data_IF_231525510381
#
_entry.id   IF_231525510381
#
_cell.length_a   1.000
_cell.length_b   1.000
_cell.length_c   1.000
_cell.angle_alpha   90.00
_cell.angle_beta   90.00
_cell.angle_gamma   90.00
#
_symmetry.space_group_name_H-M   'P 1'
#
loop_
_entity.id
_entity.type
_entity.pdbx_description
1 polymer ?
#
# COMPACT_ATOMS: atom_id res chain seq x y z
N UNK A 1 -10.01 19.36 -23.07
CA UNK A 1 -9.20 17.79 -23.45
C UNK A 1 -8.61 17.54 -21.89
N UNK A 2 -9.05 16.84 -21.49
CA UNK A 2 -8.98 15.73 -19.91
C UNK A 2 -7.85 14.37 -19.99
N UNK A 3 -6.83 14.76 -19.65
CA UNK A 3 -6.20 13.43 -20.02
C UNK A 3 -6.16 13.09 -18.78
N UNK A 4 -6.54 11.97 -18.80
CA UNK A 4 -7.13 10.59 -17.36
C UNK A 4 -6.11 10.12 -16.77
N UNK A 5 -5.09 10.74 -16.01
CA UNK A 5 -3.73 9.99 -15.97
C UNK A 5 -4.28 9.61 -14.46
N UNK A 6 -4.77 8.35 -14.69
CA UNK A 6 -5.07 6.79 -14.36
C UNK A 6 -3.71 6.31 -13.88
N UNK A 7 -2.72 6.43 -12.59
CA UNK A 7 -1.97 5.95 -12.48
C UNK A 7 -1.70 4.70 -12.17
N UNK A 8 -2.92 3.82 -12.68
CA UNK A 8 -2.99 2.55 -12.31
C UNK A 8 -3.12 1.87 -13.54
N UNK A 9 -2.90 2.35 -14.65
CA UNK A 9 -3.38 1.59 -16.24
C UNK A 9 -1.99 2.04 -16.94
N UNK A 10 -1.11 1.31 -16.26
CA UNK A 10 0.23 1.05 -17.74
C UNK A 10 -0.71 -0.26 -18.30
N UNK A 11 -0.92 -0.17 -19.44
CA UNK A 11 -1.63 -0.88 -19.86
C UNK A 11 -0.47 -0.78 -21.10
N UNK A 12 0.11 -1.97 -20.87
CA UNK A 12 0.94 -2.92 -22.09
C UNK A 12 0.81 -2.82 -23.27
N UNK A 13 1.26 -2.30 -24.25
CA UNK A 13 0.62 -3.26 -25.54
C UNK A 13 1.68 -4.36 -25.99
N UNK A 14 0.53 -5.33 -25.90
CA UNK A 14 0.67 -6.85 -27.06
C UNK A 14 1.33 -7.79 -26.17
N UNK A 15 0.35 -8.59 -25.49
CA UNK A 15 0.60 -9.96 -26.48
C UNK A 15 -0.82 -10.47 -26.06
N UNK A 16 -1.46 -10.75 -27.09
CA UNK A 16 -2.40 -12.09 -27.43
C UNK A 16 -1.43 -13.66 -26.78
N UNK A 17 -1.64 -13.83 -26.01
CA UNK A 17 -1.48 -15.08 -26.16
C UNK A 17 -2.92 -15.77 -25.11
N UNK A 18 -3.21 -16.87 -25.98
CA UNK A 18 -4.23 -18.21 -25.30
C UNK A 18 -4.16 -18.10 -23.49
N UNK A 19 -5.22 -18.10 -22.95
CA UNK A 19 -5.45 -18.71 -21.51
C UNK A 19 -4.59 -19.83 -21.62
N UNK A 20 -3.80 -19.66 -20.72
CA UNK A 20 -2.73 -20.48 -19.75
C UNK A 20 -2.46 -20.31 -18.19
N UNK A 21 -3.47 -21.32 -17.19
CA UNK A 21 -2.99 -20.95 -15.98
C UNK A 21 -2.44 -19.42 -15.31
N UNK A 22 -3.17 -19.11 -14.45
CA UNK A 22 -2.80 -17.80 -13.36
C UNK A 22 -2.12 -18.71 -12.77
N UNK A 23 -1.18 -18.29 -12.94
CA UNK A 23 0.59 -18.59 -11.83
C UNK A 23 0.27 -18.40 -10.69
N UNK A 24 0.31 -18.09 -9.78
CA UNK A 24 0.17 -18.70 -8.44
C UNK A 24 0.82 -17.46 -8.11
N UNK A 25 0.67 -16.57 -7.12
CA UNK A 25 0.63 -15.47 -6.34
C UNK A 25 2.33 -15.22 -6.51
N UNK A 26 2.71 -14.37 -6.91
CA UNK A 26 4.36 -14.38 -6.43
C UNK A 26 5.17 -14.87 -5.43
N UNK A 27 5.85 -15.00 -5.03
CA UNK A 27 6.53 -16.24 -3.88
C UNK A 27 7.67 -15.51 -3.82
N UNK A 28 8.49 -14.54 -2.78
CA UNK A 28 9.87 -14.23 -2.86
C UNK A 28 10.42 -15.23 -1.80
N UNK A 29 11.15 -15.99 -2.18
CA UNK A 29 11.53 -16.58 -1.13
C UNK A 29 12.96 -16.54 -0.46
N UNK A 30 12.88 -16.15 0.80
CA UNK A 30 14.54 -15.99 1.41
C UNK A 30 14.51 -16.64 2.71
N UNK A 31 15.81 -16.97 2.65
CA UNK A 31 16.13 -18.07 4.13
C UNK A 31 14.83 -18.53 4.82
N UNK A 32 14.12 -19.43 3.67
CA UNK A 32 12.74 -20.03 4.33
C UNK A 32 11.84 -19.31 4.82
N UNK A 33 11.85 -17.45 4.83
CA UNK A 33 10.22 -16.63 4.84
C UNK A 33 10.05 -16.02 3.35
N UNK A 34 9.00 -16.71 3.38
CA UNK A 34 8.12 -16.07 2.63
C UNK A 34 7.63 -14.75 2.67
N UNK A 35 7.84 -13.68 1.25
CA UNK A 35 7.10 -12.41 1.46
C UNK A 35 5.88 -12.66 0.60
N UNK A 36 5.19 -12.49 1.48
CA UNK A 36 3.65 -12.53 1.17
C UNK A 36 2.61 -10.96 0.55
N UNK A 37 3.01 -10.94 -0.93
CA UNK A 37 2.11 -9.83 -1.73
C UNK A 37 1.29 -9.98 -2.21
N UNK A 38 0.64 -8.93 -2.56
CA UNK A 38 -0.27 -8.80 -3.86
C UNK A 38 0.44 -8.11 -5.24
N UNK A 39 0.48 -9.20 -6.70
CA UNK A 39 0.86 -8.27 -7.78
C UNK A 39 0.76 -7.89 -7.72
N UNK A 40 1.31 -6.77 -9.23
CA UNK A 40 0.13 -5.44 -9.76
C UNK A 40 -1.16 -5.84 -10.49
N UNK A 41 -1.45 -7.17 -10.86
CA UNK A 41 -2.75 -7.11 -11.38
C UNK A 41 -4.08 -8.14 -10.08
N UNK A 42 -2.59 -8.68 -9.24
CA UNK A 42 -3.56 -8.71 -8.22
C UNK A 42 -3.98 -7.91 -6.92
N UNK A 43 -3.28 -6.61 -7.13
CA UNK A 43 -3.66 -5.31 -6.53
C UNK A 43 -5.14 -4.65 -7.23
N UNK A 44 -4.70 -4.89 -8.42
CA UNK A 44 -5.83 -4.19 -9.31
C UNK A 44 -7.45 -4.67 -9.13
N UNK A 45 -7.11 -6.30 -9.36
CA UNK A 45 -8.56 -7.31 -9.18
C UNK A 45 -8.79 -6.62 -7.37
N UNK A 46 -7.94 -6.60 -6.82
CA UNK A 46 -8.03 -6.35 -5.46
C UNK A 46 -9.57 -5.16 -4.95
N UNK A 47 -8.87 -3.75 -5.95
CA UNK A 47 -9.32 -2.24 -5.50
C UNK A 47 -10.62 -2.41 -6.52
N UNK A 48 -10.30 -3.55 -7.81
CA UNK A 48 -11.75 -3.23 -8.54
C UNK A 48 -12.81 -4.02 -7.90
N UNK A 49 -12.63 -5.16 -7.08
CA UNK A 49 -13.62 -5.91 -5.93
C UNK A 49 -14.42 -4.78 -4.66
N UNK A 50 -13.89 -3.62 -4.44
CA UNK A 50 -14.36 -2.58 -3.47
C UNK A 50 -15.40 -1.81 -4.08
N UNK A 51 -16.28 -2.25 -3.74
CA UNK A 51 -17.47 -1.11 -4.28
C UNK A 51 -17.72 0.04 -3.39
N UNK A 52 -17.65 0.37 -2.22
CA UNK A 52 -17.20 1.20 -1.04
C UNK A 52 -16.47 2.41 -1.88
N UNK A 53 -16.22 3.24 -1.98
CA UNK A 53 -15.69 4.32 -2.58
C UNK A 53 -14.64 4.86 -1.25
N UNK A 54 -15.39 5.17 0.05
CA UNK A 54 -14.62 5.17 0.97
C UNK A 54 -13.59 4.28 1.40
N UNK A 55 -14.01 2.92 1.45
CA UNK A 55 -13.35 1.43 1.55
C UNK A 55 -11.94 1.61 0.85
N UNK A 56 -11.96 1.93 -0.90
CA UNK A 56 -11.44 2.33 -1.86
C UNK A 56 -10.08 3.00 -1.33
N UNK A 57 -10.96 4.00 -1.40
CA UNK A 57 -9.89 5.35 -0.96
C UNK A 57 -8.94 4.90 0.02
N UNK A 58 -9.55 4.65 1.74
CA UNK A 58 -8.71 4.10 2.76
C UNK A 58 -7.53 2.95 2.04
N UNK A 59 -7.87 1.83 1.62
CA UNK A 59 -6.64 0.78 1.36
C UNK A 59 -5.77 1.58 0.73
N UNK A 60 -6.18 2.37 -0.60
CA UNK A 60 -5.34 2.76 -1.53
C UNK A 60 -4.30 3.80 -0.54
N UNK A 61 -4.68 4.47 -0.02
CA UNK A 61 -3.86 5.37 0.90
C UNK A 61 -3.33 4.71 1.69
N UNK A 62 -3.60 3.26 2.40
CA UNK A 62 -2.94 2.55 2.90
C UNK A 62 -1.08 1.86 1.77
N UNK A 63 -1.66 1.68 0.94
CA UNK A 63 -0.57 0.82 0.03
C UNK A 63 0.44 1.91 -0.36
N UNK A 64 -0.26 3.57 -0.86
CA UNK A 64 0.79 4.16 -1.65
C UNK A 64 1.48 4.59 -0.01
N UNK A 65 1.07 4.94 0.74
CA UNK A 65 2.07 5.29 2.34
C UNK A 65 2.97 4.07 2.55
N UNK A 66 2.71 2.57 2.13
CA UNK A 66 3.24 1.98 2.90
C UNK A 66 3.33 1.68 4.12
N UNK A 67 2.28 2.16 5.42
CA UNK A 67 2.44 2.40 6.34
C UNK A 67 1.72 1.13 7.16
N UNK A 68 1.93 1.20 8.55
CA UNK A 68 1.48 0.24 9.55
C UNK A 68 0.01 0.48 9.36
N UNK A 69 -1.04 -0.66 9.46
CA UNK A 69 -1.93 -0.63 10.19
C UNK A 69 -2.48 0.17 11.39
N UNK A 70 -1.65 0.23 12.45
CA UNK A 70 -1.70 1.30 13.53
C UNK A 70 -1.25 2.54 13.47
N UNK A 71 -0.46 2.68 12.17
CA UNK A 71 0.10 4.04 12.28
C UNK A 71 -1.06 4.86 10.91
N UNK A 72 -1.76 3.86 10.23
CA UNK A 72 -2.81 4.48 9.82
C UNK A 72 -3.79 4.70 10.15
N UNK A 73 -4.68 4.50 11.44
CA UNK A 73 -5.18 4.71 11.92
C UNK A 73 -5.66 5.79 12.75
N UNK A 74 -4.35 6.28 13.27
CA UNK A 74 -3.79 7.56 13.86
C UNK A 74 -3.78 8.95 13.07
N UNK A 75 -3.59 8.82 11.75
CA UNK A 75 -3.59 9.93 10.81
C UNK A 75 -4.70 10.55 11.34
N UNK A 76 -4.61 12.19 11.40
CA UNK A 76 -5.22 13.19 11.57
C UNK A 76 -5.31 13.59 10.50
N UNK A 77 -6.33 14.93 10.19
CA UNK A 77 -6.18 15.66 9.10
C UNK A 77 -5.23 16.70 9.30
N UNK A 78 -4.64 17.36 10.55
CA UNK A 78 -3.39 18.43 10.66
C UNK A 78 -2.03 17.35 10.45
N UNK A 79 -1.96 16.34 9.88
CA UNK A 79 -0.89 15.76 9.61
C UNK A 79 -0.86 15.81 8.04
N UNK A 80 -1.44 16.06 7.40
CA UNK A 80 -1.30 15.88 5.54
C UNK A 80 -1.22 17.30 5.53
N UNK A 81 -0.18 17.07 4.43
CA UNK A 81 0.44 18.67 3.43
C UNK A 81 0.02 18.63 2.55
N UNK A 82 -0.98 19.12 2.19
CA UNK A 82 -1.43 19.23 0.91
C UNK A 82 -0.61 19.71 -0.36
N UNK A 83 -0.11 20.62 -0.18
CA UNK A 83 1.01 21.72 -0.97
C UNK A 83 2.33 20.47 -1.58
N UNK A 84 2.39 19.75 -0.65
CA UNK A 84 3.65 18.91 -0.98
C UNK A 84 3.00 17.43 -1.12
N UNK A 85 1.96 17.08 -0.90
CA UNK A 85 1.25 15.50 -1.07
C UNK A 85 2.04 14.89 -0.03
N UNK A 86 2.34 15.18 0.96
CA UNK A 86 3.08 14.30 2.18
C UNK A 86 2.41 14.21 3.41
N UNK A 87 2.03 13.35 3.89
CA UNK A 87 2.00 12.72 5.57
C UNK A 87 2.55 12.30 6.15
N UNK A 88 2.60 13.34 7.27
CA UNK A 88 3.46 13.40 8.89
C UNK A 88 2.90 12.27 9.88
N UNK A 89 3.98 11.42 10.13
CA UNK A 89 3.82 10.52 11.23
C UNK A 89 4.30 11.11 12.35
N UNK A 90 3.94 11.55 13.91
CA UNK A 90 4.89 11.84 14.21
C UNK A 90 5.05 10.39 15.25
N UNK A 91 5.77 10.87 16.28
CA UNK A 91 6.68 9.86 17.14
C UNK A 91 5.80 8.71 17.59
N UNK A 92 4.46 8.81 18.24
CA UNK A 92 3.68 8.84 18.93
C UNK A 92 2.72 7.35 18.41
N UNK A 93 3.07 8.10 17.20
CA UNK A 93 1.83 7.62 16.33
C UNK A 93 2.55 5.70 15.78
N UNK A 94 4.12 6.16 15.81
CA UNK A 94 4.86 5.44 15.37
C UNK A 94 5.19 3.91 16.16
N UNK A 95 5.41 2.65 15.80
CA UNK A 95 5.95 1.80 16.51
C UNK A 95 7.55 2.09 16.94
N UNK A 96 8.26 2.56 15.94
CA UNK A 96 9.93 2.89 16.30
C UNK A 96 10.07 4.15 17.08
N UNK A 97 8.85 5.05 17.31
CA UNK A 97 9.04 6.03 17.93
C UNK A 97 9.69 6.99 17.75
N UNK A 98 9.97 6.68 16.00
CA UNK A 98 10.55 8.35 15.25
C UNK A 98 9.26 8.65 14.25
N UNK A 99 9.33 10.25 14.43
CA UNK A 99 8.54 10.72 13.57
C UNK A 99 9.47 10.44 12.19
N UNK A 100 8.39 10.05 10.98
CA UNK A 100 8.72 10.57 9.85
C UNK A 100 7.49 11.36 8.60
N UNK A 101 7.95 11.23 7.36
CA UNK A 101 7.31 12.01 6.63
C UNK A 101 7.22 11.19 5.32
N UNK A 102 6.24 10.58 5.13
CA UNK A 102 6.08 9.85 3.88
C UNK A 102 5.24 10.53 2.40
N UNK A 103 5.38 10.51 1.46
CA UNK A 103 4.55 10.70 0.11
C UNK A 103 3.51 10.10 0.14
N UNK A 104 2.85 10.69 -1.08
CA UNK A 104 1.49 10.77 -1.57
C UNK A 104 1.36 10.88 -3.12
N UNK A 105 0.99 9.94 -3.39
CA UNK A 105 0.52 10.30 -5.31
C UNK A 105 -0.50 11.68 -5.32
N UNK A 106 -0.21 12.51 -6.01
CA UNK A 106 -1.09 13.97 -6.09
C UNK A 106 -2.27 13.66 -6.32
N UNK A 107 -2.16 13.01 -7.16
CA UNK A 107 -3.56 12.70 -7.92
C UNK A 107 -4.84 11.93 -6.26
N UNK A 108 -3.84 11.25 -5.84
CA UNK A 108 -4.60 10.17 -4.25
C UNK A 108 -4.62 11.61 -3.07
N UNK A 109 -3.99 12.30 -3.04
CA UNK A 109 -3.46 13.66 -2.13
C UNK A 109 -5.09 14.53 -2.09
N UNK A 110 -5.15 14.51 -3.78
CA UNK A 110 -6.60 15.12 -4.05
C UNK A 110 -7.99 14.94 -4.45
N UNK A 111 -8.22 13.40 -4.11
CA UNK A 111 -8.97 12.49 -4.27
C UNK A 111 -9.63 12.41 -2.39
N UNK A 112 -7.76 12.64 -1.36
CA UNK A 112 -8.54 12.63 0.32
C UNK A 112 -8.76 13.91 0.32
N UNK A 113 -8.46 15.15 -0.57
CA UNK A 113 -8.89 16.14 -0.29
C UNK A 113 -9.91 16.72 -0.87
N UNK A 114 -10.51 16.18 -1.61
CA UNK A 114 -11.80 16.00 -2.32
C UNK A 114 -13.13 15.37 -1.25
N UNK A 115 -12.78 14.08 -0.92
CA UNK A 115 -13.45 13.87 0.58
C UNK A 115 -13.38 14.49 1.50
N UNK A 116 -12.47 15.25 2.28
CA UNK A 116 -12.63 15.73 3.39
C UNK A 116 -13.23 16.96 3.01
N UNK A 117 -13.15 18.32 1.93
CA UNK A 117 -14.12 19.04 1.30
C UNK A 117 -15.79 18.24 1.88
N UNK A 118 -16.07 17.25 0.90
CA UNK A 118 -17.60 16.99 1.09
C UNK A 118 -17.61 16.57 2.45
N UNK A 119 -17.00 15.97 3.54
CA UNK A 119 -17.48 15.54 5.02
C UNK A 119 -17.14 17.11 5.40
N UNK A 120 -16.89 18.61 4.92
CA UNK A 120 -16.84 19.58 5.89
C UNK A 120 -15.95 19.76 6.70
N UNK A 121 -14.88 18.72 6.74
CA UNK A 121 -13.49 19.01 7.45
C UNK A 121 -12.69 20.06 6.67
N UNK A 122 -12.88 20.40 5.41
CA UNK A 122 -12.12 21.69 5.21
C UNK A 122 -13.06 22.46 4.36
N UNK A 123 -12.28 23.40 4.33
CA UNK A 123 -13.52 24.72 3.54
C UNK A 123 -13.84 24.41 2.09
N UNK A 124 -14.86 24.54 1.42
CA UNK A 124 -15.04 24.41 -0.02
C UNK A 124 -14.48 25.76 -0.40
N UNK A 125 -14.65 26.45 -0.29
CA UNK A 125 -14.33 28.26 -0.47
C UNK A 125 -13.00 28.54 0.07
N UNK A 126 -12.29 28.41 0.62
CA UNK A 126 -11.15 28.67 0.84
C UNK A 126 -9.92 27.87 0.60
N UNK A 127 -10.37 26.38 1.28
CA UNK A 127 -9.14 24.91 1.04
C UNK A 127 -8.55 25.12 2.18
N UNK A 128 -9.07 25.97 3.37
CA UNK A 128 -8.61 25.77 4.98
C UNK A 128 -8.96 24.45 5.80
N UNK A 129 -8.21 24.10 6.51
CA UNK A 129 -8.44 23.17 7.36
C UNK A 129 -9.25 23.66 8.64
N UNK A 130 -10.25 22.90 8.52
CA UNK A 130 -12.00 23.39 9.92
C UNK A 130 -11.51 22.64 10.92
N UNK A 131 -11.24 21.45 10.90
CA UNK A 131 -11.19 20.50 12.02
C UNK A 131 -9.68 19.79 11.88
N UNK A 132 -8.71 20.18 12.20
CA UNK A 132 -7.54 19.72 12.06
C UNK A 132 -7.28 18.34 13.20
N UNK A 133 -7.98 17.91 13.85
CA UNK A 133 -7.45 17.19 14.72
C UNK A 133 -8.43 15.72 14.80
N UNK A 134 -9.55 16.03 13.53
CA UNK A 134 -10.03 14.42 13.52
C UNK A 134 -9.51 13.82 12.50
N UNK A 135 -9.63 12.61 13.10
CA UNK A 135 -8.98 11.32 12.71
C UNK A 135 -9.64 11.08 10.72
N UNK A 136 -8.60 11.38 9.55
CA UNK A 136 -8.46 11.07 8.38
C UNK A 136 -10.01 10.27 8.23
N UNK A 137 -9.52 8.56 8.44
CA UNK A 137 -10.42 7.67 8.19
C UNK A 137 -11.48 7.51 9.55
N UNK A 138 -12.78 7.63 9.78
CA UNK A 138 -13.24 7.37 11.01
C UNK A 138 -14.53 6.34 10.98
N UNK A 139 -14.79 5.64 11.27
CA UNK A 139 -16.61 5.14 11.60
C UNK A 139 -17.46 6.27 11.98
N UNK A 140 -18.40 5.98 10.73
CA UNK A 140 -19.37 7.16 10.62
C UNK A 140 -19.26 8.47 11.15
N UNK A 141 -20.35 8.86 11.70
CA UNK A 141 -20.35 10.50 11.86
C UNK A 141 -19.48 10.63 13.29
N UNK A 142 -19.06 9.80 13.98
CA UNK A 142 -18.03 10.31 15.04
C UNK A 142 -16.71 10.28 14.83
N UNK A 143 -16.45 11.25 14.07
CA UNK A 143 -14.87 12.61 13.93
C UNK A 143 -13.81 12.08 14.70
N UNK A 144 -14.07 12.17 16.04
CA UNK A 144 -12.75 11.88 17.16
C UNK A 144 -12.72 10.34 17.72
N UNK A 145 -13.51 9.45 16.69
CA UNK A 145 -13.59 8.02 16.81
C UNK A 145 -12.61 7.66 15.41
N UNK A 146 -11.42 7.39 15.66
CA UNK A 146 -10.19 6.58 15.08
C UNK A 146 -10.90 5.18 14.62
N UNK A 147 -10.97 4.45 13.39
CA UNK A 147 -10.75 2.89 13.21
C UNK A 147 -10.50 2.40 14.43
N UNK A 148 -10.62 1.26 14.90
CA UNK A 148 -9.80 0.52 15.35
C UNK A 148 -9.13 -0.57 14.35
N UNK A 149 -7.44 -1.09 14.25
CA UNK A 149 -7.26 -2.08 13.64
C UNK A 149 -7.65 -3.45 13.06
N UNK A 150 -8.40 -3.63 14.11
CA UNK A 150 -9.25 -5.27 13.70
C UNK A 150 -10.34 -4.67 13.08
N UNK A 151 -11.17 -3.64 12.95
CA UNK A 151 -12.09 -3.10 12.31
C UNK A 151 -11.49 -3.33 10.68
N UNK A 152 -10.30 -2.77 10.61
CA UNK A 152 -9.99 -2.39 9.25
C UNK A 152 -9.07 -3.79 8.65
N UNK A 153 -8.42 -4.82 10.10
CA UNK A 153 -8.50 -5.83 9.18
C UNK A 153 -9.38 -7.08 8.60
N UNK A 154 -10.64 -6.75 9.17
CA UNK A 154 -11.85 -6.90 8.97
C UNK A 154 -12.46 -6.67 7.47
N UNK A 155 -12.84 -5.57 7.11
CA UNK A 155 -12.87 -4.93 6.29
C UNK A 155 -12.03 -5.34 4.91
N UNK A 156 -10.67 -5.60 5.22
CA UNK A 156 -9.73 -5.84 4.55
C UNK A 156 -9.77 -7.35 4.25
N UNK A 157 -10.10 -7.98 4.87
CA UNK A 157 -10.88 -9.74 4.74
C UNK A 157 -11.45 -9.89 3.65
N UNK A 158 -12.98 -9.15 4.29
CA UNK A 158 -14.26 -9.16 3.47
C UNK A 158 -13.75 -9.28 1.77
N UNK A 159 -12.99 -7.82 1.58
CA UNK A 159 -12.65 -7.68 -0.03
C UNK A 159 -11.77 -8.47 -0.30
N UNK A 160 -10.52 -9.00 0.64
CA UNK A 160 -9.64 -9.96 -0.22
C UNK A 160 -10.63 -11.09 -0.77
N UNK A 161 -11.43 -11.74 0.40
CA UNK A 161 -12.48 -12.85 -0.36
C UNK A 161 -13.23 -12.72 -1.28
N UNK A 162 -13.54 -11.31 -1.36
CA UNK A 162 -14.83 -11.01 -2.59
C UNK A 162 -14.11 -10.68 -4.03
N UNK A 163 -13.00 -10.61 -4.25
CA UNK A 163 -11.85 -10.59 -4.99
C UNK A 163 -11.28 -12.02 -5.50
N UNK A 164 -11.73 -13.04 -4.54
CA UNK A 164 -11.32 -14.53 -4.97
C UNK A 164 -9.98 -14.79 -4.78
N UNK A 165 -9.23 -13.80 -4.45
CA UNK A 165 -6.97 -13.64 -4.11
C UNK A 165 -6.75 -14.67 -3.20
N UNK A 166 -7.84 -14.88 -1.67
CA UNK A 166 -7.53 -15.01 -0.54
C UNK A 166 -7.04 -16.82 -0.75
N UNK A 167 -6.91 -17.62 -0.19
CA UNK A 167 -6.23 -18.33 0.28
C UNK A 167 -4.79 -18.69 1.65
N UNK A 168 -5.29 -20.26 2.09
CA UNK A 168 -4.62 -20.04 3.08
C UNK A 168 -3.14 -21.14 2.48
N UNK A 169 -2.32 -20.79 3.47
CA UNK A 169 -0.90 -21.30 2.90
C UNK A 169 -0.25 -22.19 4.25
N UNK A 170 -0.15 -21.84 5.01
CA UNK A 170 -0.42 -22.77 6.00
C UNK A 170 -0.99 -22.93 7.38
N UNK A 171 -1.11 -24.04 8.29
CA UNK A 171 -1.63 -23.64 9.97
C UNK A 171 -0.75 -23.77 10.75
N UNK A 172 -1.16 -22.84 12.09
CA UNK A 172 0.05 -22.71 12.95
C UNK A 172 -0.12 -23.76 13.93
N UNK A 173 0.83 -23.84 14.73
CA UNK A 173 0.75 -24.85 15.66
C UNK A 173 -0.34 -25.18 16.92
N UNK A 174 -1.48 -24.35 16.70
CA UNK A 174 -2.85 -24.59 17.23
C UNK A 174 -3.59 -24.97 16.27
N UNK A 175 -3.41 -25.54 14.83
CA UNK A 175 -3.91 -25.46 13.53
C UNK A 175 -4.60 -24.76 12.82
N UNK A 176 -4.54 -23.13 13.71
CA UNK A 176 -5.19 -22.14 13.29
C UNK A 176 -4.91 -21.74 11.28
N UNK A 177 -5.86 -21.65 10.69
CA UNK A 177 -5.25 -21.17 8.74
C UNK A 177 -4.93 -19.89 9.24
N UNK A 178 -3.67 -19.46 8.54
CA UNK A 178 -3.02 -18.78 7.95
C UNK A 178 -3.07 -18.40 6.69
N UNK A 179 -3.76 -17.11 6.42
CA UNK A 179 -4.35 -16.39 5.17
C UNK A 179 -2.63 -15.90 4.59
N UNK A 180 -3.05 -16.42 3.01
CA UNK A 180 -2.25 -15.66 2.18
C UNK A 180 -2.14 -14.22 2.12
N UNK A 181 -3.09 -13.53 2.18
CA UNK A 181 -3.19 -11.76 2.51
C UNK A 181 -3.86 -11.51 3.66
N UNK A 182 -2.91 -10.10 4.23
CA UNK A 182 -3.59 -9.45 5.20
C UNK A 182 -3.83 -7.97 4.92
N UNK A 183 -4.00 -7.42 5.66
CA UNK A 183 -3.54 -5.72 5.36
C UNK A 183 -2.35 -5.36 5.37
N UNK A 184 -1.27 -6.26 6.12
CA UNK A 184 0.02 -5.86 6.12
C UNK A 184 0.51 -6.25 4.58
N UNK A 185 -0.15 -6.97 3.62
CA UNK A 185 0.22 -7.14 2.39
C UNK A 185 -0.02 -6.17 1.34
N UNK A 186 -0.14 -5.23 1.85
CA UNK A 186 -0.40 -4.11 1.21
C UNK A 186 0.91 -3.18 0.96
N UNK A 187 1.51 -3.46 2.38
CA UNK A 187 2.45 -2.53 2.85
C UNK A 187 3.61 -3.14 2.21
N UNK A 188 3.72 -5.15 2.10
CA UNK A 188 4.53 -5.75 1.40
C UNK A 188 4.56 -5.45 0.01
N UNK A 189 3.21 -5.57 -0.89
CA UNK A 189 2.84 -5.01 -2.03
C UNK A 189 3.52 -3.59 -2.27
N UNK A 190 3.38 -2.34 -1.63
CA UNK A 190 4.34 -1.19 -2.12
C UNK A 190 5.52 -1.23 -1.85
N UNK A 191 6.20 -2.16 -1.11
CA UNK A 191 7.70 -2.18 -1.14
C UNK A 191 8.44 -3.01 -2.61
N UNK A 192 7.73 -4.44 -2.84
CA UNK A 192 8.07 -4.74 -3.98
C UNK A 192 7.53 -4.33 -5.14
N UNK A 193 6.47 -3.75 -5.14
CA UNK A 193 6.14 -2.75 -6.65
C UNK A 193 7.12 -1.29 -6.88
N UNK A 194 7.71 -0.48 -5.56
CA UNK A 194 8.40 0.36 -5.87
C UNK A 194 10.37 0.06 -5.82
N UNK A 195 10.34 -1.15 -5.47
CA UNK A 195 11.94 -1.50 -5.29
C UNK A 195 12.02 -1.86 -6.43
N UNK A 196 11.03 -3.16 -6.72
CA UNK A 196 11.13 -3.98 -8.05
C UNK A 196 11.03 -3.60 -9.12
N UNK A 197 9.53 -3.77 -9.56
CA UNK A 197 9.35 -2.96 -10.59
C UNK A 197 9.26 -1.47 -10.93
N UNK A 198 9.01 -0.38 -10.16
CA UNK A 198 9.38 0.85 -10.48
C UNK A 198 10.89 1.03 -10.15
N UNK A 199 11.52 0.39 -9.41
CA UNK A 199 13.23 0.51 -9.62
C UNK A 199 13.53 1.90 -8.66
N UNK A 200 13.10 2.05 -7.66
CA UNK A 200 12.90 3.46 -6.86
C UNK A 200 14.12 2.94 -5.75
N UNK A 201 15.33 3.56 -5.81
CA UNK A 201 16.19 3.13 -4.78
C UNK A 201 15.67 3.05 -2.92
N UNK A 202 16.82 1.79 -2.38
CA UNK A 202 16.37 1.33 -1.12
C UNK A 202 16.04 1.97 -0.75
N UNK A 203 16.67 3.52 0.19
CA UNK A 203 17.17 4.24 0.81
C UNK A 203 15.28 5.14 0.97
N UNK A 204 14.54 5.38 -0.74
CA UNK A 204 13.46 6.17 -0.32
C UNK A 204 12.91 5.36 0.13
N UNK A 205 12.85 4.21 -0.37
CA UNK A 205 11.59 3.31 0.41
C UNK A 205 11.91 2.78 1.79
N UNK A 206 13.03 2.65 2.07
CA UNK A 206 13.13 2.48 2.90
C UNK A 206 12.60 3.80 4.41
N UNK A 207 12.92 5.06 3.86
CA UNK A 207 12.59 6.08 4.70
C UNK A 207 10.86 7.06 4.42
N UNK A 208 10.43 6.21 3.11
CA UNK A 208 9.14 6.37 2.60
C UNK A 208 8.15 5.21 3.57
N UNK A 209 8.70 3.96 3.85
CA UNK A 209 7.99 3.11 5.15
C UNK A 209 8.36 2.95 6.51
N UNK A 210 9.27 3.89 6.64
CA UNK A 210 9.49 3.71 8.00
C UNK A 210 10.56 2.50 8.50
N UNK A 211 11.63 1.92 7.98
CA UNK A 211 11.77 0.87 8.10
C UNK A 211 13.41 1.56 9.48
N UNK A 212 13.51 1.20 10.36
CA UNK A 212 14.63 1.55 11.24
C UNK A 212 16.12 1.29 10.43
N UNK A 213 16.13 -0.03 9.81
CA UNK A 213 17.57 -0.87 9.27
C UNK A 213 16.90 -1.16 7.94
N UNK A 214 18.33 -0.52 6.98
CA UNK A 214 18.16 -1.09 5.93
C UNK A 214 18.29 -3.08 5.70
N UNK A 215 18.54 -3.34 6.38
CA UNK A 215 18.50 -4.91 6.80
C UNK A 215 16.77 -5.68 5.98
N UNK A 216 16.25 -4.83 6.92
CA UNK A 216 14.55 -5.25 7.06
C UNK A 216 14.39 -4.85 5.63
N UNK A 217 14.90 -3.99 4.85
CA UNK A 217 14.52 -3.60 3.49
C UNK A 217 14.98 -4.47 2.05
N UNK A 218 16.56 -4.63 2.50
CA UNK A 218 17.02 -5.29 1.55
C UNK A 218 16.56 -7.16 1.54
N UNK A 219 15.80 -7.24 2.39
CA UNK A 219 15.00 -9.05 2.01
C UNK A 219 14.27 -8.62 0.87
N UNK A 220 14.02 -7.62 0.20
CA UNK A 220 12.66 -7.43 -0.93
C UNK A 220 13.94 -7.36 -1.81
N UNK A 221 15.31 -7.06 -2.00
CA UNK A 221 15.77 -7.04 -3.13
C UNK A 221 16.92 -8.34 -3.17
N UNK A 222 16.52 -9.18 -2.53
CA UNK A 222 17.62 -10.26 -2.77
C UNK A 222 17.14 -11.08 -4.27
N UNK A 223 18.23 -10.92 -5.34
CA UNK A 223 17.69 -11.82 -6.60
C UNK A 223 17.94 -12.86 -6.44
N UNK A 224 16.52 -14.02 -6.95
CA UNK A 224 17.50 -15.32 -7.47
C UNK A 224 18.38 -15.51 -8.10
N UNK A 225 18.64 -16.68 -7.90
CA UNK A 225 20.14 -16.90 -9.10
C UNK A 225 19.93 -17.21 -10.47
N UNK A 226 18.27 -16.99 -10.66
CA UNK A 226 18.18 -16.92 -12.36
C UNK A 226 18.38 -15.26 -12.54
N UNK A 227 17.75 -14.35 -11.65
CA UNK A 227 18.17 -13.03 -12.26
C UNK A 227 19.46 -12.68 -12.04
N UNK A 228 19.86 -13.14 -11.02
CA UNK A 228 21.49 -13.17 -11.20
C UNK A 228 22.13 -13.52 -12.37
N UNK A 229 22.00 -14.54 -13.08
CA UNK A 229 22.48 -15.03 -14.10
C UNK A 229 22.32 -13.91 -15.38
N UNK A 230 21.15 -13.44 -14.94
CA UNK A 230 20.19 -12.63 -16.22
C UNK A 230 20.83 -11.24 -16.34
N UNK A 231 21.60 -10.93 -15.19
CA UNK A 231 22.15 -9.12 -14.93
C UNK A 231 23.44 -9.81 -15.29
N UNK A 232 24.28 -10.68 -15.04
CA UNK A 232 25.26 -11.44 -15.27
C UNK A 232 25.61 -11.15 -16.57
N UNK A 233 25.19 -11.72 -17.25
CA UNK A 233 24.76 -11.96 -18.93
C UNK A 233 25.16 -10.31 -19.52
N UNK A 234 23.79 -10.13 -19.19
CA UNK A 234 23.57 -8.35 -19.41
C UNK A 234 24.72 -7.48 -19.33
N UNK A 235 25.29 -7.57 -18.08
CA UNK A 235 26.36 -6.56 -18.06
C UNK A 235 27.38 -7.33 -18.71
N UNK A 236 27.98 -8.52 -19.01
CA UNK A 236 28.77 -8.86 -19.98
C UNK A 236 28.40 -8.38 -21.55
N UNK A 237 27.72 -8.03 -21.83
CA UNK A 237 26.77 -7.94 -23.01
C UNK A 237 27.19 -6.33 -23.66
N UNK A 238 26.90 -5.62 -22.70
CA UNK A 238 26.99 -3.66 -22.51
C UNK A 238 28.24 -3.08 -22.30
N UNK A 239 29.55 -4.10 -22.01
CA UNK A 239 30.68 -4.11 -21.81
C UNK A 239 31.63 -3.86 -22.69
#
# INVERSE_FOLDING_TARGET
MRKNNNLYCVKNPRNNAKSSNVKSSAKYEHFGETIRYLTIDELQQFFDSIDNYFHKLMFRVIYELGCRVGEFVRIQVKHLHFSRSTVFFPAENTKTKHPRTSCLPKGLMNEVRSMLKQKGMISKRSGNVRRPDVYLFHPGKRYNQQYTENRIRQIFHYYIEQSRLQRIYAKDSNGRKLNMFTVHSLRHSHIMHYTVDRKVALPIIQKQVGHRSLKTTSVYLRPSTEKMAEAYEKAVLEG
#
